data_IF_211499865872
#
_entry.id   IF_211499865872
#
_cell.length_a   1.000
_cell.length_b   1.000
_cell.length_c   1.000
_cell.angle_alpha   90.00
_cell.angle_beta   90.00
_cell.angle_gamma   90.00
#
_symmetry.space_group_name_H-M   'P 1'
#
loop_
_entity.id
_entity.type
_entity.pdbx_description
1 polymer ?
#
# COMPACT_ATOMS: atom_id res chain seq x y z
N UNK A 1 6.71 13.99 -3.35
CA UNK A 1 8.05 14.09 -4.04
C UNK A 1 8.30 15.44 -3.50
N UNK A 2 8.26 16.60 -4.23
CA UNK A 2 8.81 18.00 -4.28
C UNK A 2 9.05 18.60 -2.62
N UNK A 3 8.06 18.16 -1.56
CA UNK A 3 8.32 18.81 -0.41
C UNK A 3 9.26 17.75 0.33
N UNK A 4 9.18 16.43 0.23
CA UNK A 4 10.82 15.39 0.86
C UNK A 4 11.76 15.76 0.36
N UNK A 5 11.80 16.44 -0.46
CA UNK A 5 13.45 16.80 -1.55
C UNK A 5 13.38 17.98 -1.22
N UNK A 6 12.67 18.72 -0.73
CA UNK A 6 12.73 20.08 -0.82
C UNK A 6 13.41 20.52 0.59
N UNK A 7 12.60 19.19 1.52
CA UNK A 7 13.78 18.95 3.05
C UNK A 7 14.14 18.28 3.57
N UNK A 8 15.30 18.10 1.90
CA UNK A 8 16.83 17.17 2.07
C UNK A 8 16.50 15.89 2.03
N UNK A 9 15.20 15.50 2.37
CA UNK A 9 15.16 13.59 1.83
C UNK A 9 15.35 13.10 0.39
N UNK A 10 14.97 11.81 0.09
CA UNK A 10 15.41 11.91 -1.23
C UNK A 10 13.90 11.15 -1.14
N UNK A 11 12.84 10.82 -2.36
CA UNK A 11 11.74 10.46 -2.27
C UNK A 11 11.64 9.28 -3.93
N UNK A 12 10.95 8.49 -4.02
CA UNK A 12 10.86 7.71 -5.45
C UNK A 12 9.01 6.97 -5.07
N UNK A 13 8.61 7.66 -6.72
CA UNK A 13 7.25 7.02 -6.69
C UNK A 13 7.51 5.60 -7.23
N UNK A 14 6.57 4.77 -6.74
CA UNK A 14 6.37 3.75 -7.44
C UNK A 14 4.81 3.43 -7.47
N UNK A 15 4.13 3.02 -8.92
CA UNK A 15 2.69 2.43 -8.87
C UNK A 15 2.83 0.90 -7.73
N UNK A 16 1.85 0.50 -6.75
CA UNK A 16 1.76 -0.39 -6.35
C UNK A 16 0.32 -0.49 -5.79
N UNK A 17 -0.48 -1.67 -6.11
CA UNK A 17 -1.60 -2.26 -5.37
C UNK A 17 -1.20 -2.96 -4.19
N UNK A 18 -2.00 -2.39 -2.83
CA UNK A 18 -1.09 -3.42 -1.63
C UNK A 18 -1.74 -4.67 -1.51
N UNK A 19 -3.01 -4.86 -2.42
CA UNK A 19 -3.32 -6.16 -2.81
C UNK A 19 -2.92 -7.33 -4.02
N UNK A 20 -1.58 -6.92 -4.37
CA UNK A 20 -0.85 -7.55 -5.40
C UNK A 20 0.31 -7.85 -4.74
N UNK A 21 0.23 -9.24 -4.41
CA UNK A 21 1.79 -9.77 -4.01
C UNK A 21 3.20 -9.63 -5.10
N UNK A 22 2.66 -9.33 -6.07
CA UNK A 22 3.84 -8.70 -7.39
C UNK A 22 3.96 -7.69 -7.33
N UNK A 23 3.34 -6.92 -6.99
CA UNK A 23 3.58 -5.37 -6.52
C UNK A 23 4.24 -5.26 -5.49
N UNK A 24 4.35 -6.40 -4.49
CA UNK A 24 4.96 -6.08 -3.29
C UNK A 24 6.22 -6.34 -3.56
N UNK A 25 6.82 -7.38 -3.80
CA UNK A 25 7.63 -7.69 -4.80
C UNK A 25 8.43 -6.39 -5.35
N UNK A 26 8.00 -6.06 -6.05
CA UNK A 26 7.99 -4.91 -7.24
C UNK A 26 8.61 -4.10 -6.19
N UNK A 27 7.93 -3.36 -5.33
CA UNK A 27 8.58 -2.18 -4.05
C UNK A 27 9.81 -2.47 -3.51
N UNK A 28 9.77 -3.35 -2.97
CA UNK A 28 10.84 -3.92 -2.15
C UNK A 28 12.17 -4.33 -2.95
N UNK A 29 11.69 -4.96 -4.01
CA UNK A 29 13.24 -5.06 -4.63
C UNK A 29 14.00 -3.16 -5.65
N UNK A 30 12.80 -2.72 -5.56
CA UNK A 30 12.64 -0.96 -6.04
C UNK A 30 13.50 -0.57 -5.07
N UNK A 31 12.87 -0.72 -3.90
CA UNK A 31 13.68 -0.17 -2.38
C UNK A 31 14.87 -0.63 -1.91
N UNK A 32 15.41 -1.79 -1.65
CA UNK A 32 16.96 -2.40 -1.82
C UNK A 32 17.88 -2.04 -2.94
N UNK A 33 17.23 -2.31 -4.44
CA UNK A 33 18.01 -0.97 -5.24
C UNK A 33 18.69 0.09 -5.00
N UNK A 34 17.43 0.71 -4.61
CA UNK A 34 17.96 2.08 -4.71
C UNK A 34 18.65 2.56 -3.49
N UNK A 35 17.80 2.35 -2.58
CA UNK A 35 18.00 2.59 -1.05
C UNK A 35 18.98 1.63 -0.62
N UNK A 36 19.42 0.64 -0.27
CA UNK A 36 20.44 -0.66 -0.08
C UNK A 36 19.70 -1.00 0.65
N UNK A 37 18.44 -1.03 1.56
CA UNK A 37 18.02 -1.43 2.54
C UNK A 37 16.32 -0.79 2.51
N UNK A 38 15.53 -1.65 3.61
CA UNK A 38 14.16 -1.28 3.73
C UNK A 38 14.26 -1.63 5.35
N UNK A 39 14.13 -0.44 5.79
CA UNK A 39 14.00 -0.12 7.71
C UNK A 39 13.16 0.05 8.27
N UNK A 40 12.00 0.34 7.15
CA UNK A 40 10.43 0.62 8.06
C UNK A 40 9.55 0.61 6.88
N UNK A 41 8.38 -0.10 7.54
CA UNK A 41 7.11 -0.15 6.46
C UNK A 41 5.84 0.69 7.19
N UNK A 42 5.47 1.56 6.44
CA UNK A 42 4.23 2.06 7.16
C UNK A 42 2.97 1.82 5.95
N UNK A 43 1.78 0.43 6.53
CA UNK A 43 0.97 0.20 6.23
C UNK A 43 -0.35 0.88 6.25
N UNK A 44 -0.23 2.10 5.30
CA UNK A 44 -0.91 3.13 5.65
C UNK A 44 -2.51 3.10 4.61
N UNK A 45 -2.00 2.28 3.54
CA UNK A 45 -3.36 1.77 2.68
C UNK A 45 -4.64 1.36 3.10
N UNK A 46 -5.56 1.96 2.74
CA UNK A 46 -6.83 1.83 3.48
C UNK A 46 -7.95 2.37 3.11
N UNK A 47 -9.15 1.46 2.77
CA UNK A 47 -10.77 1.43 1.93
C UNK A 47 -11.89 1.65 2.69
N UNK A 48 -12.52 2.10 2.71
CA UNK A 48 -14.24 2.18 3.68
C UNK A 48 -14.93 2.18 2.24
N UNK A 49 -15.97 1.67 2.49
CA UNK A 49 -17.68 2.27 2.28
C UNK A 49 -18.76 2.34 3.41
N UNK A 50 -19.82 3.08 2.92
CA UNK A 50 -20.79 2.93 3.92
C UNK A 50 -21.71 2.95 2.49
N UNK A 51 -22.92 1.48 3.56
CA UNK A 51 -23.95 0.64 3.44
C UNK A 51 -24.51 0.39 4.22
N UNK A 52 -25.76 0.29 4.18
CA UNK A 52 -26.73 -0.20 4.90
C UNK A 52 -26.23 -1.93 5.20
N UNK A 53 -26.09 -2.22 6.20
CA UNK A 53 -25.75 -3.71 6.76
C UNK A 53 -26.15 -5.07 6.09
N UNK A 54 -27.29 -5.00 5.70
CA UNK A 54 -28.17 -6.13 4.67
C UNK A 54 -27.99 -5.85 3.43
N UNK A 55 -27.07 -4.47 2.69
CA UNK A 55 -26.66 -4.23 1.15
C UNK A 55 -25.40 -4.84 1.39
N UNK A 56 -24.41 -4.70 1.89
CA UNK A 56 -23.31 -5.32 2.24
C UNK A 56 -23.36 -6.73 1.63
N UNK A 57 -22.16 -6.64 0.69
CA UNK A 57 -21.97 -7.50 -0.12
C UNK A 57 -20.79 -7.83 -0.02
N UNK A 58 -20.75 -9.70 -0.57
CA UNK A 58 -19.06 -10.16 -0.27
C UNK A 58 -18.11 -8.93 -1.15
N UNK A 59 -18.35 -9.00 -2.02
CA UNK A 59 -17.22 -7.97 -2.91
C UNK A 59 -17.12 -7.02 -2.57
N UNK A 60 -17.91 -6.39 -1.40
CA UNK A 60 -17.73 -5.15 -0.73
C UNK A 60 -16.68 -5.40 0.45
N UNK A 61 -16.81 -6.68 0.81
CA UNK A 61 -16.30 -7.32 2.29
C UNK A 61 -14.95 -7.71 1.89
N UNK A 62 -15.00 -8.41 0.52
CA UNK A 62 -13.47 -8.96 0.51
C UNK A 62 -12.43 -7.82 -0.22
N UNK A 63 -13.18 -6.63 -0.71
CA UNK A 63 -12.39 -5.43 -1.41
C UNK A 63 -11.79 -4.59 -0.01
N UNK A 64 -12.32 -4.55 0.94
CA UNK A 64 -11.94 -4.00 2.25
C UNK A 64 -10.99 -4.55 3.20
N UNK A 65 -11.11 -6.41 3.30
CA UNK A 65 -10.56 -7.06 3.63
C UNK A 65 -9.02 -7.66 2.86
N UNK A 66 -9.24 -7.33 1.69
CA UNK A 66 -7.97 -7.97 1.01
C UNK A 66 -6.92 -6.40 1.25
N UNK A 67 -7.56 -4.91 0.91
CA UNK A 67 -7.16 -4.30 1.30
C UNK A 67 -6.62 -3.44 2.52
N UNK A 68 -6.86 -3.97 3.31
CA UNK A 68 -6.87 -3.58 4.82
C UNK A 68 -6.26 -4.30 5.63
N UNK A 69 -6.62 -5.49 5.59
CA UNK A 69 -5.81 -6.86 6.40
C UNK A 69 -4.89 -7.71 5.97
N UNK A 70 -5.69 -8.03 4.51
CA UNK A 70 -4.39 -9.23 3.68
C UNK A 70 -3.14 -8.59 3.95
N UNK A 71 -3.40 -7.30 2.58
CA UNK A 71 -2.33 -6.93 2.00
C UNK A 71 -1.09 -6.16 3.32
N UNK A 72 -1.49 -6.50 4.39
CA UNK A 72 -0.26 -6.26 5.21
C UNK A 72 0.59 -7.64 6.06
N UNK A 73 -0.13 -8.64 5.54
CA UNK A 73 0.52 -9.95 5.75
C UNK A 73 1.09 -10.77 4.39
#
# INVERSE_FOLDING_TARGET
MSKINANGGVATYVKHDVASEIDWKNVVNMAIAEYGQLDIVVNNAGVSFEKPLEEVTLEDWNWVMNINVESVF
#
